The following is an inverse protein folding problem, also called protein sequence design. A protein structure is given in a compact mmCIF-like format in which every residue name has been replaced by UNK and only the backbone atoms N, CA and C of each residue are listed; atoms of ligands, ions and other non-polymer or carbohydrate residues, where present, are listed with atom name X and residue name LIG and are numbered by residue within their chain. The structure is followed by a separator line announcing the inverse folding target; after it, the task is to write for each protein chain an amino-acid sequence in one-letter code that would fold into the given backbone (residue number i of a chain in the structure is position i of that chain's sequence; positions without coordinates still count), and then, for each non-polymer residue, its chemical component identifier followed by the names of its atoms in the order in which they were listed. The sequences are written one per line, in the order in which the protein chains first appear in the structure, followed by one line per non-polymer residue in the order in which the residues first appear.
data_IF_349725546260
#
_entry.id   IF_349725546260
#
_cell.length_a   1.000
_cell.length_b   1.000
_cell.length_c   1.000
_cell.angle_alpha   90.00
_cell.angle_beta   90.00
_cell.angle_gamma   90.00
#
_symmetry.space_group_name_H-M   'P 1'
#
loop_
_entity.id
_entity.type
_entity.pdbx_description
1 polymer ?
#
# COMPACT_ATOMS: atom_id res chain seq x y z
N UNK A 1 -5.87 -5.06 -1.35
CA UNK A 1 -5.03 -6.11 -0.79
C UNK A 1 -3.62 -6.21 -0.26
N UNK A 2 -3.03 -5.85 -1.71
CA UNK A 2 -1.75 -5.50 -1.53
C UNK A 2 -1.54 -4.12 -0.44
N UNK A 3 -1.73 -3.46 -0.57
CA UNK A 3 -1.51 -2.08 0.56
C UNK A 3 -1.94 -3.09 1.96
N UNK A 4 -2.52 -3.77 2.70
CA UNK A 4 -2.90 -4.17 3.72
C UNK A 4 -1.89 -5.56 4.05
N UNK A 5 -1.64 -6.15 3.16
CA UNK A 5 -0.08 -6.90 2.89
C UNK A 5 1.13 -6.00 3.76
N UNK A 6 1.15 -4.92 2.90
CA UNK A 6 2.83 -4.30 3.17
C UNK A 6 2.03 -3.16 4.66
N UNK A 7 0.88 -3.01 4.97
CA UNK A 7 0.69 -2.46 6.30
C UNK A 7 0.38 -3.38 7.25
N UNK A 8 1.19 -4.41 7.41
CA UNK A 8 0.33 -5.61 8.31
C UNK A 8 -0.89 -5.64 8.84
N UNK A 9 -2.04 -4.86 7.89
CA UNK A 9 -3.20 -5.17 8.20
C UNK A 9 -4.10 -6.34 7.80
N UNK A 10 -3.46 -7.50 6.88
CA UNK A 10 -4.12 -8.21 6.14
C UNK A 10 -4.47 -9.44 6.93
N UNK A 11 -6.09 -10.07 6.77
CA UNK A 11 -6.74 -10.95 7.36
C UNK A 11 -6.98 -12.25 6.86
N UNK A 12 -5.94 -12.13 5.64
CA UNK A 12 -6.02 -13.76 4.64
C UNK A 12 -5.89 -14.77 6.31
N UNK A 13 -6.53 -15.64 6.53
CA UNK A 13 -6.78 -16.95 7.07
C UNK A 13 -6.66 -18.04 6.01
N UNK A 14 -6.09 -19.41 5.98
CA UNK A 14 -6.10 -20.07 5.39
C UNK A 14 -5.22 -21.12 5.87
N UNK A 15 -5.37 -22.62 6.07
CA UNK A 15 -4.34 -23.63 6.72
C UNK A 15 -3.54 -23.93 5.94
N UNK A 16 -3.24 -23.85 4.35
CA UNK A 16 -1.71 -24.37 3.50
C UNK A 16 -1.26 -22.76 3.75
N UNK A 17 -1.54 -21.75 3.77
CA UNK A 17 -1.08 -20.23 3.53
C UNK A 17 -0.34 -19.42 4.44
N UNK A 18 -0.79 -19.62 5.72
CA UNK A 18 -0.21 -19.32 7.47
C UNK A 18 1.22 -19.28 6.82
N UNK A 19 1.38 -19.98 6.79
CA UNK A 19 2.95 -20.05 6.93
C UNK A 19 3.66 -19.45 5.48
N UNK A 20 3.04 -19.18 4.73
CA UNK A 20 3.60 -18.18 3.46
C UNK A 20 3.10 -17.19 3.89
N UNK A 21 2.14 -16.75 4.61
CA UNK A 21 1.46 -15.30 5.29
C UNK A 21 2.67 -14.90 6.24
N UNK A 22 3.09 -16.17 7.09
CA UNK A 22 3.97 -15.21 7.87
C UNK A 22 5.33 -15.50 7.51
N UNK A 23 5.91 -16.19 6.64
CA UNK A 23 7.24 -16.22 6.50
C UNK A 23 7.37 -14.75 5.55
N UNK A 24 5.98 -13.98 4.76
CA UNK A 24 6.05 -12.95 3.85
C UNK A 24 5.71 -11.84 4.99
N UNK A 25 5.13 -12.10 5.71
CA UNK A 25 5.00 -10.91 6.78
C UNK A 25 6.44 -10.67 7.74
N UNK A 26 7.31 -11.66 8.45
CA UNK A 26 8.58 -11.78 8.86
C UNK A 26 9.84 -11.21 7.81
N UNK A 27 9.38 -11.48 6.48
CA UNK A 27 10.53 -10.76 5.62
C UNK A 27 10.18 -9.22 5.81
N UNK A 28 9.03 -8.64 5.66
CA UNK A 28 8.60 -7.27 5.53
C UNK A 28 8.63 -6.49 6.83
N UNK A 29 8.96 -7.20 7.99
CA UNK A 29 9.45 -6.81 9.44
C UNK A 29 10.85 -6.59 9.32
N UNK A 30 11.45 -7.50 8.34
CA UNK A 30 13.25 -7.34 8.66
C UNK A 30 13.49 -6.58 7.36
N UNK A 31 12.75 -6.04 6.23
CA UNK A 31 12.91 -5.21 5.42
C UNK A 31 12.91 -3.63 6.05
N UNK A 32 11.32 -3.26 6.90
CA UNK A 32 11.30 -2.16 7.61
C UNK A 32 12.01 -1.77 8.86
N UNK A 33 12.55 -2.98 9.39
CA UNK A 33 13.56 -2.78 10.55
C UNK A 33 14.92 -2.45 9.78
N UNK A 34 15.04 -2.81 8.46
CA UNK A 34 16.27 -2.06 7.93
C UNK A 34 16.07 -0.44 7.22
N UNK A 35 14.87 -0.45 6.97
CA UNK A 35 14.75 0.89 6.94
C UNK A 35 14.39 1.48 7.66
N UNK A 36 13.84 1.39 9.21
CA UNK A 36 14.08 2.28 9.92
C UNK A 36 15.51 2.46 10.63
N UNK A 37 16.38 1.62 10.30
CA UNK A 37 17.79 1.88 10.57
C UNK A 37 18.71 2.48 10.36
N UNK A 38 18.36 2.79 8.85
CA UNK A 38 18.85 3.92 7.91
C UNK A 38 17.97 5.48 7.90
N UNK A 39 17.43 5.76 8.95
CA UNK A 39 16.71 7.10 8.88
C UNK A 39 17.72 7.45 10.01
N UNK A 40 18.42 8.71 8.73
CA UNK A 40 18.92 9.66 9.40
C UNK A 40 18.64 10.85 10.18
N UNK A 41 17.24 11.12 10.42
CA UNK A 41 16.74 12.22 11.11
C UNK A 41 16.14 11.79 12.05
N UNK A 42 17.03 12.23 13.79
CA UNK A 42 16.29 12.20 14.94
C UNK A 42 14.97 11.87 14.87
N UNK A 43 14.27 13.15 14.53
CA UNK A 43 12.67 13.39 14.79
C UNK A 43 11.97 11.98 13.43
N UNK A 44 12.62 11.45 12.90
CA UNK A 44 11.82 10.70 11.82
C UNK A 44 12.00 9.54 12.99
N UNK A 45 13.60 9.35 13.22
CA UNK A 45 13.54 7.74 14.50
C UNK A 45 12.74 7.54 15.26
N UNK A 46 12.77 8.91 16.10
CA UNK A 46 11.75 8.92 17.28
C UNK A 46 9.99 8.95 16.72
N UNK A 47 9.54 9.50 15.77
CA UNK A 47 8.47 9.27 15.18
C UNK A 47 8.11 7.61 15.33
N UNK A 48 8.67 7.00 14.23
CA UNK A 48 9.11 5.36 14.20
C UNK A 48 9.23 4.75 14.82
N UNK A 49 10.05 4.75 16.22
CA UNK A 49 10.02 3.99 17.25
C UNK A 49 9.30 3.03 17.70
N UNK A 50 9.09 1.96 17.19
CA UNK A 50 8.51 0.84 17.70
C UNK A 50 9.30 -0.26 18.33
N UNK A 51 8.22 -0.60 19.44
CA UNK A 51 9.19 -1.58 20.74
C UNK A 51 8.78 -2.97 20.17
N UNK A 52 7.06 -2.87 19.50
CA UNK A 52 6.89 -4.43 18.93
C UNK A 52 7.87 -4.79 17.53
N UNK A 53 8.59 -3.91 17.03
CA UNK A 53 9.38 -4.25 15.94
C UNK A 53 8.41 -4.53 14.32
N UNK A 54 7.45 -3.97 14.73
CA UNK A 54 6.07 -4.42 13.18
C UNK A 54 6.48 -3.03 12.74
N UNK A 55 6.89 -1.50 12.81
CA UNK A 55 6.69 -0.54 12.10
C UNK A 55 5.64 -0.41 11.53
N UNK A 56 4.43 -0.03 12.49
CA UNK A 56 3.48 -0.07 11.19
C UNK A 56 3.11 1.51 11.00
N UNK A 57 3.94 2.41 11.69
CA UNK A 57 3.63 3.66 11.54
C UNK A 57 4.52 3.77 10.40
N UNK A 58 5.40 3.25 10.10
CA UNK A 58 6.34 3.72 9.01
C UNK A 58 6.06 3.04 7.54
N UNK A 59 5.54 1.50 8.11
CA UNK A 59 4.55 1.19 6.84
C UNK A 59 3.64 1.70 6.78
N UNK A 60 2.68 2.25 6.94
CA UNK A 60 1.73 3.12 6.44
C UNK A 60 2.16 4.49 5.82
N UNK A 61 3.06 5.49 6.52
CA UNK A 61 3.71 6.41 5.92
C UNK A 61 4.35 6.08 4.56
N UNK A 62 4.76 4.61 4.11
CA UNK A 62 5.46 4.21 2.96
C UNK A 62 4.49 3.96 2.13
N UNK A 63 3.68 3.20 2.43
CA UNK A 63 2.87 3.58 1.58
C UNK A 63 1.54 4.38 0.86
N UNK A 64 1.38 5.22 1.62
CA UNK A 64 0.91 6.47 1.66
C UNK A 64 1.85 7.55 0.43
N UNK A 65 2.93 7.57 0.72
CA UNK A 65 3.93 8.04 -0.40
C UNK A 65 4.27 6.84 -1.95
N UNK A 66 4.33 5.51 -1.97
CA UNK A 66 4.36 4.93 -2.66
C UNK A 66 3.22 4.28 -3.36
N UNK A 67 2.10 4.30 -3.03
CA UNK A 67 0.62 3.82 -3.65
C UNK A 67 0.35 4.51 -5.37
N UNK A 68 1.06 5.78 -5.50
CA UNK A 68 0.73 5.94 -6.75
C UNK A 68 1.86 5.04 -7.75
N UNK A 69 3.03 4.77 -6.99
CA UNK A 69 4.26 4.80 -8.04
C UNK A 69 3.28 2.63 -8.00
N UNK A 70 3.04 1.95 -6.94
CA UNK A 70 2.37 0.49 -6.78
C UNK A 70 1.32 0.45 -7.91
N UNK A 71 0.07 1.41 -7.58
CA UNK A 71 -0.83 1.76 -9.17
C UNK A 71 -0.29 1.52 -10.36
N UNK A 72 0.62 2.25 -10.68
CA UNK A 72 1.11 2.52 -11.92
C UNK A 72 2.07 1.28 -12.49
N UNK A 73 2.34 0.36 -11.44
CA UNK A 73 3.20 -1.02 -11.95
C UNK A 73 2.03 -1.81 -12.06
N UNK A 74 0.84 -1.78 -11.33
CA UNK A 74 -0.21 -2.70 -11.51
C UNK A 74 -1.02 -2.48 -12.76
N UNK A 75 -1.55 -1.63 -13.10
CA UNK A 75 -2.03 -1.10 -14.70
C UNK A 75 -1.15 -0.89 -15.68
N UNK A 76 0.06 -1.40 -15.94
CA UNK A 76 0.92 -1.15 -16.44
C UNK A 76 0.91 -1.47 -17.97
N UNK A 77 0.27 -2.64 -18.06
CA UNK A 77 -0.44 -3.81 -19.45
C UNK A 77 -2.04 -3.94 -19.35
N UNK A 78 -2.74 -2.51 -18.93
CA UNK A 78 -3.66 -2.57 -18.74
C UNK A 78 -4.00 -1.53 -19.99
N UNK A 79 -4.60 -2.03 -21.46
CA UNK A 79 -5.25 -1.59 -22.33
C UNK A 79 -6.73 -1.19 -22.57
N UNK A 80 -6.71 -0.24 -22.84
CA UNK A 80 -8.38 0.60 -22.81
C UNK A 80 -9.09 0.47 -22.02
N UNK A 81 -8.69 0.23 -20.21
CA UNK A 81 -9.87 0.04 -19.72
C UNK A 81 -9.81 1.46 -19.27
N UNK A 82 -11.20 1.65 -18.34
CA UNK A 82 -11.06 2.98 -17.47
C UNK A 82 -11.44 2.20 -16.37
N UNK A 83 -10.81 2.93 -15.50
CA UNK A 83 -11.85 2.44 -13.77
C UNK A 83 -13.16 3.21 -13.59
N UNK A 84 -13.56 2.45 -12.96
CA UNK A 84 -15.33 2.29 -13.40
C UNK A 84 -16.07 3.66 -12.75
N UNK A 85 -15.63 4.16 -11.46
CA UNK A 85 -16.13 5.46 -10.94
C UNK A 85 -15.10 6.26 -11.10
N UNK A 86 -16.22 7.64 -11.54
CA UNK A 86 -15.49 8.82 -12.08
C UNK A 86 -15.05 9.81 -10.74
N UNK A 87 -13.64 9.63 -10.37
CA UNK A 87 -13.36 10.10 -9.39
C UNK A 87 -11.88 11.14 -9.35
N UNK A 88 -11.66 11.03 -11.26
CA UNK A 88 -10.66 11.84 -11.48
C UNK A 88 -11.33 13.09 -11.28
N UNK A 89 -10.17 14.07 -11.17
CA UNK A 89 -10.87 15.92 -11.24
C UNK A 89 -11.84 16.12 -10.29
N UNK A 90 -11.17 15.93 -9.15
CA UNK A 90 -12.73 16.13 -7.99
C UNK A 90 -13.71 15.09 -7.76
N UNK A 91 -13.61 13.88 -8.81
CA UNK A 91 -14.79 13.24 -8.77
C UNK A 91 -15.78 13.61 -9.90
N UNK A 92 -15.44 14.47 -10.87
CA UNK A 92 -16.65 14.82 -11.92
C UNK A 92 -15.80 14.14 -13.21
N UNK A 93 -14.62 13.39 -13.27
CA UNK A 93 -14.09 12.69 -14.47
C UNK A 93 -13.88 11.33 -13.94
N UNK A 94 -14.20 10.74 -15.42
CA UNK A 94 -13.33 9.33 -15.47
C UNK A 94 -11.91 8.83 -15.63
N UNK A 95 -11.26 7.94 -15.33
CA UNK A 95 -10.06 7.81 -15.96
C UNK A 95 -9.70 7.55 -17.11
N UNK A 96 -8.35 7.90 -18.07
CA UNK A 96 -8.19 7.56 -18.82
C UNK A 96 -8.03 6.37 -19.36
N UNK A 97 -7.19 5.84 -20.16
CA UNK A 97 -6.36 4.45 -20.51
C UNK A 97 -5.98 4.14 -19.72
N UNK A 98 -5.40 2.85 -19.57
CA UNK A 98 -4.64 2.38 -18.04
C UNK A 98 -5.00 2.48 -16.66
N UNK A 99 -6.63 2.74 -16.41
CA UNK A 99 -7.44 2.87 -15.15
C UNK A 99 -6.72 4.08 -14.23
N UNK A 100 -6.38 5.07 -14.60
CA UNK A 100 -5.37 6.25 -13.94
C UNK A 100 -5.76 8.11 -14.50
N UNK A 101 -5.70 8.35 -13.75
CA UNK A 101 -6.02 9.93 -13.68
C UNK A 101 -5.01 10.25 -14.79
N UNK A 102 -5.24 11.57 -15.47
CA UNK A 102 -4.04 12.67 -16.39
C UNK A 102 -3.15 12.78 -15.55
N UNK A 103 -3.24 13.13 -14.63
CA UNK A 103 -2.10 13.23 -13.82
C UNK A 103 -1.32 12.33 -12.95
N UNK A 104 -1.72 10.90 -13.52
CA UNK A 104 -1.77 9.67 -12.70
C UNK A 104 -1.83 9.55 -11.21
N UNK A 105 -3.00 10.42 -10.65
CA UNK A 105 -3.14 10.03 -9.86
C UNK A 105 -3.80 8.35 -9.62
N UNK A 106 -4.22 8.06 -8.17
CA UNK A 106 -4.51 6.53 -8.17
C UNK A 106 -6.29 6.83 -8.23
N UNK A 107 -7.14 6.54 -8.98
CA UNK A 107 -8.62 6.91 -9.08
C UNK A 107 -8.84 5.76 -7.84
N UNK A 108 -8.64 5.50 -6.67
CA UNK A 108 -9.36 4.89 -5.60
C UNK A 108 -8.59 4.96 -4.59
N UNK A 109 -9.43 4.54 -3.33
CA UNK A 109 -9.17 4.97 -2.25
C UNK A 109 -9.72 3.42 -1.23
N UNK A 110 -9.97 2.28 -2.31
CA UNK A 110 -9.86 1.20 -1.59
C UNK A 110 -8.70 0.94 -0.72
N UNK A 111 -7.73 0.71 -0.60
CA UNK A 111 -7.03 0.62 0.47
C UNK A 111 -6.64 1.31 1.21
N UNK A 112 -7.84 2.51 1.75
CA UNK A 112 -8.12 3.37 2.94
C UNK A 112 -9.55 2.34 3.46
N UNK A 113 -10.00 1.75 3.08
CA UNK A 113 -11.57 0.71 3.36
C UNK A 113 -11.23 -0.38 3.86
N UNK A 114 -11.78 -0.86 5.42
CA UNK A 114 -11.50 -1.50 5.68
C UNK A 114 -11.46 -2.91 5.33
N UNK A 115 -10.35 -4.05 5.14
CA UNK A 115 -10.51 -5.35 4.28
C UNK A 115 -11.61 -5.87 4.26
N UNK A 116 -12.65 -6.18 5.79
CA UNK A 116 -13.66 -6.79 5.32
C UNK A 116 -15.00 -6.39 5.00
N UNK A 117 -14.87 -4.60 4.77
CA UNK A 117 -16.08 -4.06 4.14
C UNK A 117 -15.38 -3.86 2.79
N UNK A 118 -14.90 -4.09 1.88
CA UNK A 118 -13.97 -4.43 0.18
C UNK A 118 -14.47 -5.02 -0.50
#
# INVERSE_FOLDING_TARGET
DIGDIIRGKDLYVGNRKEKEKEELQKNLKTIFKKIYGELKNFKAVERYKDGNGNYYKLREDWWNINRQQVWKAITCNVENAKYFRQTCGGGSTATTTQCRCINSDVPTYLDYVPQHLR
#
